data_IF_589113152916
#
_entry.id   IF_589113152916
#
_cell.length_a   1.000
_cell.length_b   1.000
_cell.length_c   1.000
_cell.angle_alpha   90.00
_cell.angle_beta   90.00
_cell.angle_gamma   90.00
#
_symmetry.space_group_name_H-M   'P 1'
#
loop_
_entity.id
_entity.type
_entity.pdbx_description
1 polymer ?
#
# COMPACT_ATOMS: atom_id res chain seq x y z
N UNK A 1 -20.46 -10.58 1.39
CA UNK A 1 -20.61 -9.02 1.08
C UNK A 1 -21.59 -9.32 0.12
N UNK A 2 -21.70 -9.87 -0.95
CA UNK A 2 -22.63 -10.18 -1.99
C UNK A 2 -23.86 -10.86 -1.80
N UNK A 3 -23.20 -11.72 -0.93
CA UNK A 3 -24.57 -12.76 -0.21
C UNK A 3 -25.65 -12.06 0.79
N UNK A 4 -25.09 -11.13 1.06
CA UNK A 4 -25.64 -10.36 2.35
C UNK A 4 -26.32 -8.82 1.74
N UNK A 5 -26.18 -8.74 0.34
CA UNK A 5 -26.89 -8.05 -0.15
C UNK A 5 -26.25 -6.22 -0.80
N UNK A 6 -24.88 -6.46 -0.63
CA UNK A 6 -24.10 -5.74 -0.80
C UNK A 6 -24.03 -5.44 -2.81
N UNK A 7 -23.92 -4.43 -3.15
CA UNK A 7 -23.78 -3.87 -4.27
C UNK A 7 -22.16 -3.61 -4.69
N UNK A 8 -21.23 -4.19 -5.42
CA UNK A 8 -19.79 -3.65 -5.51
C UNK A 8 -19.85 -3.72 -6.68
N UNK A 9 -19.45 -2.40 -7.06
CA UNK A 9 -19.35 -1.80 -8.43
C UNK A 9 -17.48 -1.64 -8.55
N UNK A 10 -17.31 -2.78 -9.80
CA UNK A 10 -16.13 -2.52 -10.17
C UNK A 10 -15.73 -2.06 -11.05
N UNK A 11 -14.45 -1.56 -11.23
CA UNK A 11 -13.56 -0.47 -12.76
C UNK A 11 -14.76 0.83 -12.49
N UNK A 12 -14.93 1.46 -11.28
CA UNK A 12 -15.77 3.05 -10.75
C UNK A 12 -14.88 3.53 -10.09
N UNK A 13 -14.26 4.76 -10.49
CA UNK A 13 -13.60 5.32 -9.69
C UNK A 13 -14.51 6.41 -9.46
N UNK A 14 -14.34 6.70 -8.30
CA UNK A 14 -15.03 7.96 -7.47
C UNK A 14 -13.95 9.69 -8.32
N UNK A 15 -14.82 10.04 -8.12
CA UNK A 15 -13.94 11.37 -9.09
C UNK A 15 -14.44 13.01 -7.63
N UNK A 16 -15.30 12.63 -7.06
CA UNK A 16 -15.74 13.61 -5.99
C UNK A 16 -16.82 12.89 -5.13
N UNK A 17 -17.16 13.78 -4.05
CA UNK A 17 -17.80 13.91 -2.91
C UNK A 17 -18.71 15.10 -2.17
N UNK A 18 -19.43 15.47 -2.38
CA UNK A 18 -20.17 16.76 -2.18
C UNK A 18 -21.45 16.04 -1.04
N UNK A 19 -21.08 17.13 0.00
CA UNK A 19 -22.30 17.36 1.09
C UNK A 19 -23.45 17.80 0.32
N UNK A 20 -24.78 17.28 0.91
CA UNK A 20 -25.95 17.82 0.45
C UNK A 20 -26.75 18.74 1.46
N UNK A 21 -27.64 19.46 0.68
CA UNK A 21 -28.31 20.09 1.83
C UNK A 21 -29.34 19.28 2.86
N UNK A 22 -29.70 18.23 2.25
CA UNK A 22 -30.27 17.06 2.67
C UNK A 22 -29.49 16.31 4.19
N UNK A 23 -28.54 16.54 4.49
CA UNK A 23 -27.78 15.93 4.98
C UNK A 23 -27.04 14.81 4.39
N UNK A 24 -27.79 14.18 3.07
CA UNK A 24 -26.67 13.27 2.31
C UNK A 24 -25.71 13.72 1.61
N UNK A 25 -24.82 12.77 1.09
CA UNK A 25 -23.52 12.55 0.51
C UNK A 25 -24.26 11.68 -1.09
N UNK A 26 -23.49 12.83 -1.66
CA UNK A 26 -24.07 12.76 -3.46
C UNK A 26 -22.08 11.52 -3.60
N UNK A 27 -21.92 11.30 -3.83
CA UNK A 27 -20.82 10.01 -4.34
C UNK A 27 -20.90 10.16 -5.88
N UNK A 28 -19.86 10.74 -6.47
CA UNK A 28 -19.83 11.48 -7.95
C UNK A 28 -18.83 10.66 -8.66
N UNK A 29 -19.00 9.53 -9.42
CA UNK A 29 -18.06 8.69 -10.36
C UNK A 29 -18.00 8.96 -11.91
N UNK A 30 -17.63 8.01 -12.47
CA UNK A 30 -16.77 8.05 -14.29
C UNK A 30 -17.86 7.29 -14.65
N UNK A 31 -19.00 6.61 -13.81
CA UNK A 31 -20.10 6.31 -14.40
C UNK A 31 -21.55 6.28 -14.03
N UNK A 32 -21.59 7.44 -13.09
CA UNK A 32 -22.68 8.17 -12.38
C UNK A 32 -22.82 8.15 -11.01
N UNK A 33 -23.79 9.10 -10.49
CA UNK A 33 -23.64 9.50 -9.35
C UNK A 33 -24.80 8.38 -8.24
N UNK A 34 -24.10 8.50 -6.91
CA UNK A 34 -24.46 7.77 -5.96
C UNK A 34 -25.20 8.80 -4.75
N UNK A 35 -26.36 8.33 -4.10
CA UNK A 35 -26.62 8.94 -3.13
C UNK A 35 -26.75 8.48 -1.69
N UNK A 36 -25.84 8.83 -0.81
CA UNK A 36 -26.09 7.86 0.62
C UNK A 36 -25.61 8.78 1.64
N UNK A 37 -26.49 7.85 2.92
CA UNK A 37 -26.79 8.67 4.09
C UNK A 37 -25.49 9.03 4.81
N UNK A 38 -24.24 7.42 4.52
CA UNK A 38 -22.78 7.96 4.49
C UNK A 38 -22.33 7.12 3.67
N UNK A 39 -21.05 7.76 3.73
CA UNK A 39 -19.91 7.48 3.37
C UNK A 39 -18.00 6.94 3.65
N UNK A 40 -17.89 5.75 3.69
CA UNK A 40 -16.81 5.41 4.47
C UNK A 40 -15.87 5.50 3.65
N UNK A 41 -14.24 6.31 3.60
CA UNK A 41 -13.54 5.95 2.98
C UNK A 41 -12.90 4.85 3.52
N UNK A 42 -12.47 3.98 2.86
CA UNK A 42 -11.53 2.70 3.52
C UNK A 42 -10.54 2.38 1.45
N UNK A 43 -10.11 3.98 1.44
CA UNK A 43 -9.41 3.55 0.11
C UNK A 43 -7.77 3.69 0.18
N UNK A 44 -7.48 3.11 1.27
CA UNK A 44 -6.21 2.60 1.44
C UNK A 44 -5.06 3.77 1.34
N UNK A 45 -4.15 4.09 -0.02
CA UNK A 45 -3.06 4.74 -0.13
C UNK A 45 -3.78 6.44 -0.71
N UNK A 46 -5.10 5.92 -1.45
CA UNK A 46 -5.91 7.49 -1.48
C UNK A 46 -6.72 7.71 -0.83
N UNK A 47 -6.75 6.90 0.60
CA UNK A 47 -7.61 7.63 1.82
C UNK A 47 -7.37 9.13 1.65
N UNK A 48 -6.20 9.85 1.49
CA UNK A 48 -6.04 11.26 1.57
C UNK A 48 -6.84 12.32 0.93
N UNK A 49 -6.68 12.10 -0.65
CA UNK A 49 -7.44 12.29 -1.56
C UNK A 49 -9.12 12.54 -1.44
N UNK A 50 -9.74 11.09 -1.07
CA UNK A 50 -10.80 11.31 -0.83
C UNK A 50 -11.09 11.69 0.10
N UNK A 51 -10.65 11.63 1.33
CA UNK A 51 -11.18 12.91 2.36
C UNK A 51 -11.20 14.16 1.80
N UNK A 52 -10.51 15.07 1.50
CA UNK A 52 -10.02 15.97 0.70
C UNK A 52 -11.01 16.25 -0.56
N UNK A 53 -11.80 15.35 -1.20
CA UNK A 53 -13.18 15.58 -1.78
C UNK A 53 -13.89 15.94 -0.97
N UNK A 54 -13.96 15.08 0.45
CA UNK A 54 -15.34 15.23 1.14
C UNK A 54 -15.03 16.74 2.19
N UNK A 55 -14.46 18.00 1.53
CA UNK A 55 -13.48 18.90 2.95
C UNK A 55 -13.01 18.50 3.95
N UNK A 56 -12.60 17.30 3.97
CA UNK A 56 -11.58 17.05 5.44
C UNK A 56 -10.23 16.36 5.02
N UNK A 57 -9.21 16.98 5.83
CA UNK A 57 -7.87 16.58 5.58
C UNK A 57 -7.56 15.01 6.51
N UNK A 58 -7.05 13.97 5.89
CA UNK A 58 -6.44 13.45 6.79
C UNK A 58 -4.89 12.67 7.25
N UNK A 59 -3.96 13.06 8.01
CA UNK A 59 -2.76 12.90 8.23
C UNK A 59 -2.24 11.73 7.94
N UNK A 60 -2.65 11.19 6.58
CA UNK A 60 -1.55 10.15 5.78
C UNK A 60 -0.62 10.63 4.71
N UNK A 61 0.65 10.45 5.08
CA UNK A 61 1.49 10.07 4.43
C UNK A 61 1.80 8.84 3.85
N UNK A 62 1.93 8.66 2.40
CA UNK A 62 2.37 7.24 2.01
C UNK A 62 3.70 7.44 2.02
N UNK A 63 4.56 6.01 1.91
CA UNK A 63 5.92 5.92 2.14
C UNK A 63 6.24 5.10 1.03
N UNK A 64 7.30 5.08 0.03
CA UNK A 64 7.58 3.70 -0.98
C UNK A 64 8.23 2.68 -0.13
N UNK A 65 7.72 1.60 -0.12
CA UNK A 65 8.15 0.54 0.70
C UNK A 65 8.49 -0.72 -0.72
N UNK A 66 9.66 -1.21 -0.56
CA UNK A 66 9.96 -2.20 -1.25
C UNK A 66 10.53 -3.65 -0.95
N UNK A 67 10.17 -4.84 -1.58
CA UNK A 67 10.81 -5.92 -1.50
C UNK A 67 10.87 -6.22 -2.46
N UNK A 68 11.90 -7.80 -2.48
CA UNK A 68 12.43 -8.43 -3.48
C UNK A 68 12.22 -10.32 -2.86
N UNK A 69 11.95 -10.65 -3.76
CA UNK A 69 11.53 -11.95 -3.65
C UNK A 69 12.62 -12.97 -4.61
N UNK A 70 13.51 -14.27 -3.59
CA UNK A 70 14.40 -14.85 -4.30
C UNK A 70 14.03 -15.59 -5.38
N UNK A 71 15.28 -16.81 -5.80
CA UNK A 71 14.87 -17.74 -6.79
C UNK A 71 14.34 -18.87 -5.86
N UNK A 72 13.97 -19.78 -6.00
CA UNK A 72 13.52 -20.90 -5.73
C UNK A 72 14.60 -21.43 -4.96
N UNK A 73 14.75 -21.77 -3.13
CA UNK A 73 15.37 -22.50 -2.22
C UNK A 73 15.11 -23.88 -1.94
N UNK A 74 16.00 -24.81 -2.48
CA UNK A 74 15.76 -25.92 -2.27
C UNK A 74 14.83 -26.19 -0.86
N UNK A 75 15.31 -25.91 -0.02
CA UNK A 75 14.67 -26.18 1.55
C UNK A 75 13.73 -26.21 1.97
N UNK A 76 12.71 -24.76 1.02
CA UNK A 76 11.62 -24.18 1.58
C UNK A 76 11.15 -25.38 0.39
N UNK A 77 11.71 -25.74 -0.65
CA UNK A 77 10.67 -26.97 -1.28
C UNK A 77 10.54 -28.21 -0.80
N UNK A 78 11.70 -28.89 0.22
CA UNK A 78 11.60 -30.36 0.75
C UNK A 78 10.24 -29.74 1.88
N UNK A 79 10.04 -28.95 2.60
CA UNK A 79 8.70 -28.54 3.82
C UNK A 79 7.67 -28.46 3.20
N UNK A 80 6.82 -28.96 4.16
CA UNK A 80 5.67 -29.15 3.67
C UNK A 80 4.72 -27.72 4.71
N UNK A 81 5.63 -27.43 6.15
CA UNK A 81 5.39 -26.19 6.79
C UNK A 81 5.96 -24.79 6.37
N UNK A 82 5.42 -24.04 5.95
CA UNK A 82 5.86 -23.19 6.03
C UNK A 82 6.28 -22.10 7.04
N UNK A 83 7.44 -21.54 7.06
CA UNK A 83 7.97 -21.10 7.88
C UNK A 83 7.55 -19.74 8.39
N UNK A 84 7.31 -19.12 9.71
CA UNK A 84 6.84 -17.76 10.58
C UNK A 84 7.33 -17.16 9.53
N UNK A 85 6.47 -16.15 9.93
CA UNK A 85 6.98 -14.57 9.37
C UNK A 85 8.39 -14.33 10.29
N UNK A 86 9.56 -13.82 9.98
CA UNK A 86 10.63 -13.15 11.09
C UNK A 86 10.60 -11.66 11.15
N UNK A 87 10.55 -10.83 12.17
CA UNK A 87 10.97 -9.61 11.95
C UNK A 87 12.24 -9.42 12.75
N UNK A 88 13.63 -8.80 11.85
CA UNK A 88 14.42 -8.51 12.79
C UNK A 88 14.97 -6.87 12.71
N UNK A 89 14.43 -6.69 13.79
CA UNK A 89 14.66 -5.17 14.26
C UNK A 89 16.25 -4.72 14.11
N UNK A 90 17.45 -5.85 13.90
CA UNK A 90 18.49 -5.69 14.08
C UNK A 90 19.00 -4.60 12.82
N UNK A 91 18.61 -5.34 11.39
CA UNK A 91 18.91 -5.38 9.89
C UNK A 91 17.40 -4.57 9.63
N UNK A 92 16.37 -3.86 10.67
CA UNK A 92 15.42 -3.74 10.43
C UNK A 92 15.02 -3.78 8.68
N UNK A 93 14.73 -5.38 8.96
CA UNK A 93 13.55 -6.23 7.97
C UNK A 93 12.67 -6.93 8.23
N UNK A 94 12.41 -8.28 7.72
CA UNK A 94 11.29 -8.48 7.95
C UNK A 94 11.92 -9.57 6.70
N UNK A 95 11.18 -11.06 6.77
CA UNK A 95 11.45 -11.99 6.09
C UNK A 95 10.13 -13.33 6.36
N UNK A 96 9.88 -13.63 4.97
CA UNK A 96 8.75 -14.90 5.16
C UNK A 96 9.51 -15.57 4.03
N UNK A 97 8.59 -16.98 3.84
CA UNK A 97 8.77 -17.98 2.81
C UNK A 97 7.48 -17.41 1.82
N UNK A 98 7.72 -17.38 0.59
CA UNK A 98 6.45 -16.96 -0.63
C UNK A 98 6.93 -18.46 -1.36
N UNK A 99 5.91 -18.94 -1.05
CA UNK A 99 5.50 -20.05 -1.96
C UNK A 99 7.05 -21.26 -1.73
N UNK A 100 8.25 -21.42 -2.35
CA UNK A 100 9.61 -22.34 -2.41
C UNK A 100 10.86 -20.89 -2.30
N UNK A 101 9.83 -19.82 -2.10
CA UNK A 101 11.20 -18.71 -2.77
C UNK A 101 11.02 -17.69 -0.86
N UNK A 102 12.23 -17.17 -0.79
CA UNK A 102 12.23 -15.69 0.39
C UNK A 102 11.51 -14.93 -0.19
N UNK A 103 10.61 -14.15 0.44
CA UNK A 103 10.29 -12.68 0.61
C UNK A 103 11.16 -11.44 1.13
N UNK A 104 11.99 -10.94 1.20
CA UNK A 104 12.76 -10.05 2.04
C UNK A 104 12.42 -8.45 1.76
N UNK A 105 11.89 -7.85 3.13
CA UNK A 105 11.22 -6.68 2.80
C UNK A 105 12.22 -5.71 4.14
N UNK A 106 13.16 -5.02 3.38
CA UNK A 106 13.85 -4.16 4.08
C UNK A 106 13.40 -3.19 4.17
N UNK A 107 12.91 -2.30 5.81
CA UNK A 107 12.26 -0.81 5.77
C UNK A 107 13.51 0.01 5.79
N UNK A 108 12.86 0.88 4.99
CA UNK A 108 14.02 2.33 4.56
C UNK A 108 14.17 2.99 6.17
N UNK A 109 15.11 3.55 5.86
CA UNK A 109 15.85 4.12 6.92
C UNK A 109 15.80 5.37 6.71
N UNK A 110 14.68 6.42 6.21
CA UNK A 110 14.34 8.02 5.91
C UNK A 110 15.17 7.80 4.95
N UNK A 111 14.23 8.23 3.46
CA UNK A 111 15.02 8.79 2.26
C UNK A 111 13.33 10.29 2.10
N UNK A 112 14.07 11.07 2.96
CA UNK A 112 13.21 12.59 3.07
C UNK A 112 12.82 12.63 1.35
N UNK A 113 13.61 11.97 0.57
CA UNK A 113 13.30 12.46 -1.15
C UNK A 113 12.20 11.79 -1.62
N UNK A 114 12.01 10.40 -1.01
CA UNK A 114 11.07 9.37 -1.02
C UNK A 114 9.79 10.26 -0.32
N UNK A 115 9.36 10.56 0.54
CA UNK A 115 8.57 11.08 1.32
C UNK A 115 8.44 12.35 1.01
N UNK A 116 9.23 13.62 0.58
CA UNK A 116 8.83 14.19 -0.42
C UNK A 116 8.04 14.06 -1.78
N UNK A 117 8.41 12.97 -2.29
CA UNK A 117 8.06 12.67 -3.96
C UNK A 117 6.64 12.22 -4.23
N UNK A 118 6.88 11.40 -2.94
CA UNK A 118 4.89 11.00 -2.77
C UNK A 118 3.98 12.43 -2.01
N UNK A 119 3.98 12.94 -1.16
CA UNK A 119 3.80 14.50 -0.67
C UNK A 119 3.26 15.21 -1.72
N UNK A 120 4.53 15.40 -2.22
CA UNK A 120 4.30 16.49 -3.68
C UNK A 120 3.74 16.01 -4.83
N UNK A 121 3.74 14.56 -5.07
CA UNK A 121 2.75 14.01 -5.90
C UNK A 121 1.04 13.78 -6.03
N UNK A 122 0.84 14.59 -4.63
CA UNK A 122 -0.77 14.43 -4.09
C UNK A 122 -1.30 12.85 -3.99
N UNK A 123 -0.36 12.21 -4.04
CA UNK A 123 -0.47 10.78 -4.31
C UNK A 123 0.64 9.42 -4.37
N UNK A 124 -0.15 8.41 -5.58
CA UNK A 124 1.11 7.38 -5.63
C UNK A 124 1.66 7.84 -6.39
N UNK A 125 2.89 8.50 -7.25
CA UNK A 125 3.94 8.55 -8.28
C UNK A 125 4.07 7.68 -9.13
N UNK A 126 3.56 7.50 -10.47
CA UNK A 126 4.20 6.79 -11.31
C UNK A 126 5.55 6.08 -10.90
N UNK A 127 5.05 4.61 -10.64
CA UNK A 127 6.35 3.75 -10.41
C UNK A 127 7.39 3.87 -11.28
N UNK A 128 8.27 4.78 -10.87
CA UNK A 128 9.63 4.51 -11.50
C UNK A 128 10.73 3.79 -10.46
N UNK A 129 11.57 2.73 -10.37
CA UNK A 129 11.98 1.82 -9.48
C UNK A 129 13.06 2.94 -9.61
N UNK A 130 13.35 3.37 -8.31
CA UNK A 130 14.92 4.39 -7.94
C UNK A 130 15.70 2.66 -7.69
N UNK A 131 16.41 2.74 -8.22
CA UNK A 131 17.37 1.58 -8.40
C UNK A 131 18.30 1.46 -7.01
N UNK A 132 19.07 2.88 -6.94
CA UNK A 132 20.07 3.40 -5.70
C UNK A 132 19.17 3.16 -4.68
N UNK A 133 17.98 3.38 -3.92
CA UNK A 133 17.63 3.51 -2.96
C UNK A 133 17.65 1.79 -2.55
N UNK A 134 17.00 0.46 -3.61
CA UNK A 134 16.80 -0.95 -3.41
C UNK A 134 18.13 -1.10 -2.87
N UNK A 135 19.26 -0.84 -3.89
CA UNK A 135 20.89 -1.14 -3.58
C UNK A 135 21.04 -0.89 -2.17
N UNK A 136 20.92 0.22 -1.60
CA UNK A 136 20.94 0.53 -0.31
C UNK A 136 20.14 -0.49 0.49
N UNK A 137 19.17 -0.50 0.69
CA UNK A 137 18.32 -1.35 1.90
C UNK A 137 18.12 -2.81 1.14
N UNK A 138 18.76 -3.22 -0.04
CA UNK A 138 19.55 -4.80 0.13
C UNK A 138 20.86 -4.73 0.68
N UNK A 139 21.64 -3.78 0.70
CA UNK A 139 23.04 -3.77 1.03
C UNK A 139 22.69 -4.24 2.83
N UNK A 140 21.95 -3.30 3.49
CA UNK A 140 21.86 -3.23 4.74
C UNK A 140 21.09 -4.47 5.30
N UNK A 141 20.30 -4.92 3.96
CA UNK A 141 19.27 -6.27 4.88
C UNK A 141 20.34 -7.75 4.56
N UNK A 142 21.34 -7.31 4.16
CA UNK A 142 22.42 -8.10 3.74
C UNK A 142 23.18 -8.74 4.99
N UNK A 143 23.35 -8.08 6.56
CA UNK A 143 24.62 -7.84 7.05
C UNK A 143 25.16 -8.76 7.46
N UNK A 144 25.27 -10.18 7.04
CA UNK A 144 26.15 -11.50 7.50
C UNK A 144 26.59 -12.07 6.07
N UNK A 145 26.68 -11.70 5.28
CA UNK A 145 28.15 -12.16 4.19
C UNK A 145 29.44 -12.11 4.94
N UNK A 146 29.64 -13.35 5.48
CA UNK A 146 30.80 -13.93 5.72
C UNK A 146 31.19 -14.61 5.38
#
# INVERSE_FOLDING_TARGET
ARTMGASIQRHTRVTDINLLPSGAWEVITDKGNLIAEHVVNAAGCYARPIAQMAGTDVPIINMLHQYFVTDEIPEFAADDEEMPVVRDSHSSCYYRQEQKSALIGPYETATESAVEAWASAGGIPEWESESELFEADFERSMPHRR
#
